data_IF_188783750145
#
_entry.id   IF_188783750145
#
_cell.length_a   1.000
_cell.length_b   1.000
_cell.length_c   1.000
_cell.angle_alpha   90.00
_cell.angle_beta   90.00
_cell.angle_gamma   90.00
#
_symmetry.space_group_name_H-M   'P 1'
#
loop_
_entity.id
_entity.type
_entity.pdbx_description
1 polymer ?
#
# COMPACT_ATOMS: atom_id res chain seq x y z
N UNK A 1 8.92 32.07 -2.49
CA UNK A 1 7.56 31.73 -3.69
C UNK A 1 6.94 30.08 -3.45
N UNK A 2 5.81 30.21 -3.59
CA UNK A 2 5.23 28.17 -3.73
C UNK A 2 5.62 27.70 -4.44
N UNK A 3 6.03 28.10 -5.53
CA UNK A 3 6.39 27.23 -6.84
C UNK A 3 7.77 26.24 -6.45
N UNK A 4 8.79 27.63 -5.80
CA UNK A 4 10.20 27.35 -4.86
C UNK A 4 9.80 26.43 -4.06
N UNK A 5 8.98 25.98 -3.50
CA UNK A 5 9.19 25.14 -2.15
C UNK A 5 8.86 23.88 -2.81
N UNK A 6 7.59 23.71 -3.89
CA UNK A 6 7.20 22.33 -4.41
C UNK A 6 8.48 22.37 -5.68
N UNK A 7 9.39 22.76 -5.84
CA UNK A 7 10.40 22.54 -6.70
C UNK A 7 11.09 21.94 -5.54
N UNK A 8 11.85 22.50 -4.71
CA UNK A 8 12.61 21.74 -3.35
C UNK A 8 12.05 20.63 -2.94
N UNK A 9 10.67 20.35 -2.80
CA UNK A 9 9.96 19.01 -2.43
C UNK A 9 10.53 17.53 -3.15
N UNK A 10 9.93 17.99 -4.78
CA UNK A 10 10.32 17.57 -5.85
C UNK A 10 11.62 16.65 -6.02
N UNK A 11 12.75 17.53 -5.80
CA UNK A 11 14.25 17.57 -5.62
C UNK A 11 14.26 16.60 -4.54
N UNK A 12 13.83 17.02 -3.64
CA UNK A 12 14.14 16.25 -1.89
C UNK A 12 13.85 14.57 -2.15
N UNK A 13 12.55 14.38 -2.84
CA UNK A 13 12.35 13.01 -3.36
C UNK A 13 12.91 12.60 -4.54
N UNK A 14 13.08 13.09 -5.50
CA UNK A 14 14.20 12.56 -6.17
C UNK A 14 15.66 12.53 -5.86
N UNK A 15 16.32 12.87 -4.64
CA UNK A 15 17.35 12.49 -4.03
C UNK A 15 17.02 11.25 -3.11
N UNK A 16 15.99 11.04 -2.63
CA UNK A 16 15.72 10.07 -1.45
C UNK A 16 15.54 8.83 -2.86
N UNK A 17 14.83 8.64 -3.72
CA UNK A 17 14.62 7.56 -4.93
C UNK A 17 16.21 7.33 -5.38
N UNK A 18 16.63 8.02 -5.87
CA UNK A 18 18.39 8.06 -6.24
C UNK A 18 18.99 7.20 -5.00
N UNK A 19 19.19 7.80 -3.77
CA UNK A 19 19.45 6.65 -2.54
C UNK A 19 19.25 4.77 -2.46
N UNK A 20 17.56 5.52 -2.59
CA UNK A 20 17.03 3.94 -2.69
C UNK A 20 17.78 3.27 -4.11
N UNK A 21 17.73 3.76 -4.98
CA UNK A 21 18.53 2.76 -6.31
C UNK A 21 19.54 2.41 -6.14
N UNK A 22 20.07 3.38 -5.75
CA UNK A 22 22.10 2.88 -5.39
C UNK A 22 21.93 1.79 -4.30
N UNK A 23 21.34 1.82 -2.79
CA UNK A 23 21.28 0.90 -2.40
C UNK A 23 20.78 -0.49 -2.75
N UNK A 24 19.63 -0.60 -3.84
CA UNK A 24 19.11 -1.34 -4.27
C UNK A 24 19.82 -2.39 -5.20
N UNK A 25 20.90 -1.44 -5.86
CA UNK A 25 21.85 -1.70 -6.64
C UNK A 25 22.64 -2.39 -6.37
N UNK A 26 23.44 -1.91 -5.02
CA UNK A 26 24.03 -2.69 -3.71
C UNK A 26 23.70 -4.33 -3.46
N UNK A 27 22.55 -4.01 -3.32
CA UNK A 27 21.93 -5.31 -2.81
C UNK A 27 21.88 -6.52 -4.27
N UNK A 28 21.18 -6.23 -5.15
CA UNK A 28 20.91 -6.49 -6.45
C UNK A 28 22.82 -7.49 -6.37
N UNK A 29 23.69 -6.61 -6.86
CA UNK A 29 24.62 -6.49 -6.57
C UNK A 29 25.72 -8.36 -5.44
N UNK A 30 25.11 -7.56 -4.31
CA UNK A 30 25.90 -8.83 -3.33
C UNK A 30 24.94 -10.01 -3.58
N UNK A 31 23.63 -10.38 -3.91
CA UNK A 31 23.26 -10.88 -4.70
C UNK A 31 23.51 -11.82 -5.67
N UNK A 32 24.29 -11.05 -6.58
CA UNK A 32 24.85 -12.11 -7.72
C UNK A 32 26.54 -12.78 -7.28
N UNK A 33 26.85 -11.94 -6.62
CA UNK A 33 28.52 -12.57 -6.01
C UNK A 33 28.34 -14.18 -5.52
N UNK A 34 27.68 -15.12 -5.21
CA UNK A 34 27.00 -16.17 -4.80
C UNK A 34 27.22 -17.21 -6.17
N UNK A 35 26.46 -16.48 -6.98
CA UNK A 35 26.39 -17.09 -8.51
C UNK A 35 27.77 -17.18 -9.17
N UNK A 36 28.75 -16.36 -8.94
CA UNK A 36 29.75 -15.69 -9.70
C UNK A 36 31.06 -16.66 -9.26
N UNK A 37 31.03 -16.80 -7.85
CA UNK A 37 31.70 -17.54 -6.99
C UNK A 37 31.62 -19.15 -7.49
N UNK A 38 29.87 -19.64 -7.49
CA UNK A 38 29.76 -20.87 -8.06
C UNK A 38 30.33 -21.68 -8.95
N UNK A 39 30.63 -20.38 -9.83
CA UNK A 39 30.56 -20.94 -11.73
C UNK A 39 32.69 -20.95 -10.95
N UNK A 40 32.98 -20.18 -10.61
CA UNK A 40 34.70 -20.68 -10.32
C UNK A 40 35.24 -21.69 -9.74
N UNK A 41 34.62 -21.96 -8.74
CA UNK A 41 34.58 -23.25 -8.07
C UNK A 41 34.62 -24.49 -8.88
N UNK A 42 32.97 -24.44 -9.62
CA UNK A 42 32.84 -25.40 -10.39
C UNK A 42 33.86 -25.65 -11.09
N UNK A 43 33.90 -24.71 -11.99
CA UNK A 43 35.73 -24.78 -12.89
C UNK A 43 36.70 -25.37 -12.60
N UNK A 44 37.30 -25.25 -11.24
CA UNK A 44 38.71 -24.72 -10.52
C UNK A 44 38.05 -26.85 -10.39
N UNK A 45 36.81 -27.59 -10.07
CA UNK A 45 36.63 -28.64 -9.54
C UNK A 45 36.47 -29.80 -10.70
N UNK A 46 36.24 -29.09 -11.93
CA UNK A 46 36.12 -29.82 -13.30
C UNK A 46 37.68 -30.01 -13.80
N UNK A 47 38.24 -29.04 -14.04
CA UNK A 47 39.64 -28.95 -13.80
C UNK A 47 40.48 -30.61 -12.87
N UNK A 48 40.42 -30.16 -11.63
CA UNK A 48 40.75 -31.07 -11.06
C UNK A 48 40.09 -32.85 -11.47
N UNK A 49 39.09 -33.03 -11.55
CA UNK A 49 38.50 -34.16 -12.20
C UNK A 49 39.04 -34.85 -12.96
N UNK A 50 38.87 -34.42 -14.26
CA UNK A 50 39.64 -34.01 -15.10
C UNK A 50 41.25 -34.74 -15.20
N UNK A 51 41.64 -33.81 -14.54
CA UNK A 51 43.14 -34.60 -14.27
C UNK A 51 43.35 -35.83 -13.49
N UNK A 52 42.25 -36.02 -12.51
CA UNK A 52 41.77 -37.57 -11.95
C UNK A 52 41.74 -38.04 -12.73
N UNK A 53 41.16 -38.29 -14.00
CA UNK A 53 40.45 -38.76 -14.70
C UNK A 53 38.92 -39.10 -14.29
N UNK A 54 38.86 -38.55 -13.77
CA UNK A 54 37.23 -39.24 -12.93
C UNK A 54 35.91 -37.95 -13.43
N UNK A 55 35.84 -37.55 -14.61
CA UNK A 55 35.25 -37.10 -15.16
C UNK A 55 33.35 -37.39 -14.65
N UNK A 56 32.43 -36.75 -14.52
CA UNK A 56 31.46 -37.04 -14.62
C UNK A 56 30.69 -37.36 -15.59
N UNK A 57 30.20 -38.73 -15.88
CA UNK A 57 29.91 -39.54 -16.88
C UNK A 57 28.22 -38.56 -17.57
N UNK A 58 27.43 -38.23 -16.24
CA UNK A 58 26.06 -37.53 -16.53
C UNK A 58 26.02 -36.35 -16.37
N UNK A 59 25.07 -35.24 -16.97
CA UNK A 59 25.35 -34.45 -16.70
C UNK A 59 24.07 -33.47 -15.44
N UNK A 60 23.68 -34.74 -14.73
CA UNK A 60 22.77 -34.08 -13.86
C UNK A 60 23.85 -34.80 -12.67
N UNK A 61 24.44 -35.12 -12.47
CA UNK A 61 25.95 -35.26 -11.71
C UNK A 61 26.28 -34.07 -11.20
N UNK A 62 26.59 -33.32 -12.64
CA UNK A 62 27.73 -32.36 -12.84
C UNK A 62 26.69 -30.80 -12.30
N UNK A 63 25.05 -30.75 -12.55
CA UNK A 63 24.42 -29.59 -12.06
C UNK A 63 24.03 -29.98 -10.81
N UNK A 64 23.83 -31.16 -10.43
CA UNK A 64 23.85 -31.52 -8.27
C UNK A 64 24.73 -30.73 -7.55
N UNK A 65 26.38 -31.01 -8.40
CA UNK A 65 27.62 -30.64 -7.54
C UNK A 65 27.36 -29.00 -7.63
N UNK A 66 27.02 -28.56 -8.88
CA UNK A 66 26.69 -27.11 -8.93
C UNK A 66 26.01 -26.25 -7.90
N UNK A 67 24.98 -27.19 -8.01
CA UNK A 67 23.24 -26.60 -6.96
C UNK A 67 24.00 -26.68 -5.41
N UNK A 68 24.62 -27.83 -5.46
CA UNK A 68 25.45 -28.07 -3.44
C UNK A 68 26.64 -27.23 -3.30
N UNK A 69 27.17 -26.33 -4.56
CA UNK A 69 28.08 -25.36 -4.58
C UNK A 69 27.68 -24.04 -4.31
N UNK A 70 26.53 -23.64 -5.10
CA UNK A 70 25.84 -22.33 -4.75
C UNK A 70 25.36 -22.32 -3.82
N UNK A 71 24.71 -23.44 -3.37
CA UNK A 71 24.01 -23.20 -1.91
C UNK A 71 24.71 -22.97 -0.85
N UNK A 72 26.19 -23.53 -0.62
CA UNK A 72 26.90 -23.68 0.60
C UNK A 72 27.50 -21.58 0.09
N UNK A 73 27.57 -21.55 -0.83
CA UNK A 73 27.92 -20.17 -1.46
C UNK A 73 26.86 -18.90 -0.64
N UNK A 74 25.64 -19.19 -1.12
CA UNK A 74 24.28 -18.86 -0.10
C UNK A 74 23.96 -18.32 1.54
N UNK A 75 24.78 -19.86 1.82
CA UNK A 75 23.94 -19.84 2.92
C UNK A 75 25.26 -19.01 3.80
N UNK A 76 26.43 -18.75 3.35
CA UNK A 76 27.58 -18.17 3.76
C UNK A 76 27.10 -16.75 3.93
N UNK A 77 26.47 -16.03 2.41
CA UNK A 77 26.19 -14.58 2.04
C UNK A 77 24.82 -14.55 3.10
N UNK A 78 24.31 -15.48 3.47
CA UNK A 78 22.58 -14.67 4.25
C UNK A 78 23.78 -14.60 5.68
N UNK A 79 24.31 -15.30 5.72
CA UNK A 79 25.10 -15.71 7.84
C UNK A 79 25.83 -14.21 7.34
N UNK A 80 26.15 -13.36 6.56
CA UNK A 80 26.85 -12.31 6.57
C UNK A 80 26.29 -11.20 6.72
N UNK A 81 26.97 -10.59 8.30
CA UNK A 81 26.66 -9.15 8.61
C UNK A 81 26.61 -8.45 7.05
N UNK A 82 27.40 -8.22 6.48
CA UNK A 82 26.98 -7.32 5.15
C UNK A 82 25.91 -7.77 4.35
N UNK A 83 25.37 -8.83 4.10
CA UNK A 83 23.93 -8.87 3.56
C UNK A 83 22.74 -8.14 4.60
N UNK A 84 22.94 -8.23 5.58
CA UNK A 84 22.30 -8.28 6.62
C UNK A 84 21.61 -6.29 6.62
N UNK A 85 23.27 -5.61 6.62
CA UNK A 85 23.63 -4.54 6.45
C UNK A 85 22.83 -3.67 5.49
N UNK A 86 23.22 -4.42 4.47
CA UNK A 86 22.98 -3.83 2.91
C UNK A 86 21.15 -3.88 2.87
N UNK A 87 20.66 -5.44 2.95
CA UNK A 87 19.10 -4.94 3.28
C UNK A 87 18.28 -4.02 3.82
N UNK A 88 18.78 -4.21 5.01
CA UNK A 88 18.66 -2.96 6.13
C UNK A 88 18.25 -1.52 5.37
N UNK A 89 19.61 -0.92 5.15
CA UNK A 89 19.84 -0.25 4.08
C UNK A 89 18.90 0.04 3.19
N UNK A 90 18.39 -0.88 2.58
CA UNK A 90 17.81 -0.84 1.60
C UNK A 90 16.30 -0.60 1.59
N UNK A 91 15.83 -1.42 2.89
CA UNK A 91 14.51 -0.87 3.68
C UNK A 91 14.80 0.41 4.12
N UNK A 92 14.94 1.07 4.72
CA UNK A 92 15.65 2.28 5.04
C UNK A 92 15.57 3.17 3.55
N UNK A 93 16.06 2.91 3.11
CA UNK A 93 16.22 4.17 2.07
C UNK A 93 14.98 4.11 1.19
N UNK A 94 14.83 2.81 1.01
CA UNK A 94 12.61 2.91 1.07
C UNK A 94 11.95 3.76 1.45
N UNK A 95 11.83 3.31 2.31
CA UNK A 95 10.70 4.16 3.37
C UNK A 95 10.81 5.26 3.44
N UNK A 96 12.25 5.79 3.25
CA UNK A 96 12.30 7.37 3.32
C UNK A 96 11.94 8.13 1.88
N UNK A 97 12.33 7.13 0.91
CA UNK A 97 11.22 7.55 -0.30
C UNK A 97 9.82 7.23 -0.72
N UNK A 98 9.53 6.12 0.17
CA UNK A 98 8.11 6.38 0.22
C UNK A 98 7.42 7.52 1.06
N UNK A 99 7.87 7.58 2.08
CA UNK A 99 6.95 9.20 3.05
C UNK A 99 7.61 9.84 2.03
N UNK A 100 8.76 10.61 1.36
CA UNK A 100 8.72 11.44 0.67
C UNK A 100 7.86 11.97 -0.41
N UNK A 101 7.84 10.63 -1.47
CA UNK A 101 6.72 10.24 -2.29
C UNK A 101 5.00 10.69 -1.81
N UNK A 102 4.88 9.98 -0.73
CA UNK A 102 3.29 10.45 0.45
C UNK A 102 3.32 12.01 0.29
N UNK A 103 4.46 12.43 0.98
CA UNK A 103 4.37 13.99 1.30
C UNK A 103 3.88 14.99 -0.06
N UNK A 104 5.02 14.31 -1.20
CA UNK A 104 4.38 15.37 -2.35
C UNK A 104 3.30 14.91 -3.10
N UNK A 105 2.51 13.68 -3.02
CA UNK A 105 1.39 13.32 -3.05
C UNK A 105 0.73 14.10 -3.45
N UNK A 106 0.24 14.02 -1.49
CA UNK A 106 -0.59 14.69 -0.31
C UNK A 106 -0.92 16.23 -0.89
N UNK A 107 0.38 16.70 -1.06
CA UNK A 107 0.65 18.37 -1.47
C UNK A 107 -0.35 18.19 -2.54
N UNK A 108 -0.09 17.73 -3.91
CA UNK A 108 -0.26 17.58 -5.40
C UNK A 108 -1.95 17.41 -5.21
N UNK A 109 -2.52 16.83 -4.50
CA UNK A 109 -3.75 16.56 -3.88
C UNK A 109 -4.51 17.45 -3.62
N UNK A 110 -3.76 18.23 -3.06
CA UNK A 110 -4.57 20.05 -1.98
C UNK A 110 -4.62 20.62 -3.24
N UNK A 111 -3.58 20.73 -3.79
CA UNK A 111 -3.86 21.80 -5.08
C UNK A 111 -4.64 21.05 -6.53
N UNK A 112 -5.11 19.84 -6.46
CA UNK A 112 -6.62 19.26 -7.19
C UNK A 112 -7.43 19.28 -6.83
N UNK A 113 -8.36 19.98 -7.13
CA UNK A 113 -10.22 20.04 -6.93
C UNK A 113 -10.11 18.14 -7.04
N UNK A 114 -9.88 17.63 -6.64
CA UNK A 114 -10.05 15.66 -6.39
C UNK A 114 -9.76 15.30 -5.24
N UNK A 115 -10.90 15.25 -4.70
CA UNK A 115 -11.64 14.34 -3.27
C UNK A 115 -10.03 13.36 -3.06
N UNK A 116 -9.33 14.00 -1.60
CA UNK A 116 -8.11 13.02 -0.89
C UNK A 116 -8.90 11.65 -0.77
N UNK A 117 -8.35 10.76 -0.61
CA UNK A 117 -9.16 9.63 0.06
C UNK A 117 -9.66 9.47 1.44
N UNK A 118 -8.92 10.81 2.18
CA UNK A 118 -9.84 10.96 3.35
C UNK A 118 -10.59 11.92 3.14
N UNK A 119 -10.92 12.75 2.05
CA UNK A 119 -12.15 13.48 2.20
C UNK A 119 -13.49 12.83 1.71
N UNK A 120 -12.78 11.35 0.77
CA UNK A 120 -13.75 10.61 0.46
C UNK A 120 -14.40 10.02 2.02
N UNK A 121 -13.97 9.49 2.75
CA UNK A 121 -14.39 8.98 3.96
C UNK A 121 -14.88 10.10 4.96
N UNK A 122 -14.74 11.11 4.89
CA UNK A 122 -15.51 12.44 5.43
C UNK A 122 -16.70 12.56 4.57
N UNK A 123 -16.95 12.61 3.79
CA UNK A 123 -18.41 12.56 2.77
C UNK A 123 -18.92 11.61 3.39
N UNK A 124 -18.38 10.22 2.80
CA UNK A 124 -19.28 8.81 3.09
C UNK A 124 -19.90 8.99 4.59
N UNK A 125 -19.29 9.69 5.65
CA UNK A 125 -19.43 10.11 6.99
C UNK A 125 -20.88 11.13 7.04
N UNK A 126 -20.69 12.15 5.85
CA UNK A 126 -21.91 13.20 6.36
C UNK A 126 -22.72 12.61 5.40
N UNK A 127 -23.04 12.21 4.65
CA UNK A 127 -23.22 11.25 3.54
C UNK A 127 -24.64 10.39 4.59
N UNK A 128 -23.65 9.48 5.05
CA UNK A 128 -24.74 8.78 6.17
C UNK A 128 -25.14 9.47 7.49
N UNK A 129 -24.40 10.54 7.71
CA UNK A 129 -25.42 11.23 8.78
C UNK A 129 -26.69 11.71 8.56
N UNK A 130 -26.49 12.59 7.31
CA UNK A 130 -27.31 13.18 6.65
C UNK A 130 -29.00 12.05 5.86
N UNK A 131 -28.47 10.97 5.98
CA UNK A 131 -29.19 9.69 5.55
C UNK A 131 -30.02 9.26 7.11
N UNK A 132 -29.42 9.25 8.02
CA UNK A 132 -29.92 9.39 9.81
C UNK A 132 -30.48 10.53 9.80
N UNK A 133 -30.81 11.53 9.22
CA UNK A 133 -31.24 12.78 10.08
C UNK A 133 -32.63 12.60 9.17
N UNK A 134 -32.81 12.34 7.61
CA UNK A 134 -33.68 12.04 6.96
C UNK A 134 -34.84 11.46 7.03
N UNK A 135 -34.22 10.07 8.05
CA UNK A 135 -35.05 9.06 8.43
C UNK A 135 -35.82 9.31 9.69
N UNK A 136 -35.09 10.10 10.52
CA UNK A 136 -35.70 10.31 11.59
C UNK A 136 -36.67 11.60 11.33
N UNK A 137 -36.61 12.51 10.82
CA UNK A 137 -37.41 13.55 10.34
C UNK A 137 -38.81 12.88 9.51
N UNK A 138 -38.35 11.96 8.56
CA UNK A 138 -39.30 11.42 7.85
C UNK A 138 -40.34 10.22 9.10
N UNK A 139 -39.94 9.69 10.04
CA UNK A 139 -40.80 9.26 10.88
C UNK A 139 -41.17 9.74 12.22
N UNK A 140 -40.56 11.10 12.12
CA UNK A 140 -41.69 12.09 12.58
C UNK A 140 -42.67 12.33 12.24
N UNK A 141 -42.84 12.81 10.97
CA UNK A 141 -43.52 13.19 10.04
C UNK A 141 -44.99 12.17 9.82
N UNK A 142 -44.10 10.71 9.77
CA UNK A 142 -45.46 9.69 9.68
C UNK A 142 -45.64 9.84 11.32
N UNK A 143 -45.23 10.21 12.10
CA UNK A 143 -45.80 9.79 13.67
C UNK A 143 -46.90 11.22 13.88
N UNK A 144 -46.67 12.25 13.94
CA UNK A 144 -47.52 13.22 13.91
C UNK A 144 -48.67 13.33 12.60
N UNK A 145 -48.53 12.27 11.40
CA UNK A 145 -49.99 12.66 10.68
C UNK A 145 -50.78 11.02 10.91
N UNK A 146 -50.40 10.37 12.20
CA UNK A 146 -51.12 9.42 12.89
C UNK A 146 -51.85 9.32 13.88
N UNK A 147 -51.65 10.66 14.73
CA UNK A 147 -52.91 11.03 15.65
C UNK A 147 -54.50 11.26 14.73
N UNK A 148 -55.47 10.43 15.06
CA UNK A 148 -56.94 9.97 14.80
C UNK A 148 -57.74 11.21 14.92
N UNK A 149 -58.14 12.37 14.35
CA UNK A 149 -59.11 12.76 14.66
C UNK A 149 -60.66 12.55 13.68
N UNK A 150 -61.46 11.49 14.50
CA UNK A 150 -62.56 11.04 14.44
C UNK A 150 -63.50 12.42 14.71
N UNK A 151 -64.45 12.27 13.43
CA UNK A 151 -65.37 11.76 12.75
C UNK A 151 -66.82 12.71 12.77
N UNK A 152 -67.45 12.67 11.32
CA UNK A 152 -68.68 13.59 10.98
C UNK A 152 -69.55 13.04 11.85
N UNK A 153 -70.64 13.74 12.17
CA UNK A 153 -72.10 13.68 11.87
C UNK A 153 -73.09 14.60 13.10
N UNK A 154 -74.31 15.15 11.92
CA UNK A 154 -74.94 16.04 13.05
C UNK A 154 -76.68 14.88 13.04
N UNK A 155 -77.66 16.26 13.30
CA UNK A 155 -77.95 17.15 13.68
C UNK A 155 -79.20 17.02 14.91
N UNK A 156 -79.53 18.48 15.14
CA UNK A 156 -81.23 18.04 16.11
C UNK A 156 -82.24 19.66 16.23
N UNK A 157 -82.55 20.10 15.47
CA UNK A 157 -83.27 21.16 15.57
C UNK A 157 -84.50 20.75 16.91
N UNK A 158 -85.09 21.34 17.69
CA UNK A 158 -86.03 22.63 17.31
C UNK A 158 -86.03 23.37 19.11
N UNK A 159 -85.89 24.99 19.00
CA UNK A 159 -86.96 25.04 19.66
C UNK A 159 -87.69 26.57 19.24
N UNK A 160 -89.32 27.06 19.70
CA UNK A 160 -90.12 27.93 18.98
C UNK A 160 -89.61 28.67 20.19
N UNK A 161 -90.05 30.27 19.35
CA UNK A 161 -89.79 31.48 20.88
C UNK A 161 -89.10 32.48 19.76
N UNK A 162 -90.04 33.62 19.39
CA UNK A 162 -91.15 33.88 19.59
C UNK A 162 -90.94 35.79 19.97
N UNK A 163 -91.65 36.68 19.14
CA UNK A 163 -92.11 37.99 19.26
C UNK A 163 -91.42 38.63 18.57
N UNK A 164 -91.89 39.80 17.68
CA UNK A 164 -92.58 40.42 17.42
C UNK A 164 -93.12 40.78 15.61
#
# INVERSE_FOLDING_TARGET
>A
GLTRFYQEKINQTLDKYNLFQAALAEFLHLLSVPMERSFRVMQEKLAELTQAGQFPEDSKQLYQMWIKILEGHFMTLFQSSQYTETMARTLETLNHFLAARDEVLEDLFKLLPVCTHRDLDEINREVYLLKKRVRTLEKKLQESDGSPGSGASPPNAPRKGGSR
#
